data_IF_200442487447
#
_entry.id   IF_200442487447
#
_cell.length_a   1.000
_cell.length_b   1.000
_cell.length_c   1.000
_cell.angle_alpha   90.00
_cell.angle_beta   90.00
_cell.angle_gamma   90.00
#
_symmetry.space_group_name_H-M   'P 1'
#
loop_
_entity.id
_entity.type
_entity.pdbx_description
1 polymer ?
#
# COMPACT_ATOMS: atom_id res chain seq x y z
N UNK A 1 -15.87 12.52 -14.73
CA UNK A 1 -15.18 13.51 -13.96
C UNK A 1 -14.85 13.24 -12.24
N UNK A 2 -13.93 13.60 -11.89
CA UNK A 2 -13.36 13.24 -10.16
C UNK A 2 -14.80 14.17 -9.43
N UNK A 3 -14.94 12.75 -8.29
CA UNK A 3 -15.98 13.58 -7.13
C UNK A 3 -15.38 14.69 -5.92
N UNK A 4 -14.21 14.37 -5.85
CA UNK A 4 -13.82 14.94 -4.54
C UNK A 4 -12.53 16.01 -5.01
N UNK A 5 -12.69 17.21 -5.74
CA UNK A 5 -11.69 18.43 -6.21
C UNK A 5 -10.83 18.58 -4.74
N UNK A 6 -11.23 18.44 -3.63
CA UNK A 6 -10.35 18.73 -2.04
C UNK A 6 -9.23 17.61 -1.84
N UNK A 7 -9.47 16.10 -2.02
CA UNK A 7 -8.34 15.25 -2.39
C UNK A 7 -7.13 16.12 -3.30
N UNK A 8 -7.21 16.47 -3.97
CA UNK A 8 -6.46 16.95 -5.10
C UNK A 8 -5.31 19.05 -4.59
N UNK A 9 -6.40 18.63 -3.60
CA UNK A 9 -5.67 20.12 -3.17
C UNK A 9 -4.35 19.70 -1.42
N UNK A 10 -4.18 18.16 -1.34
CA UNK A 10 -3.29 17.35 -0.15
C UNK A 10 -2.32 17.23 -1.57
N UNK A 11 -1.26 18.00 -1.03
CA UNK A 11 0.10 18.20 -1.76
C UNK A 11 0.90 16.69 -1.65
N UNK A 12 1.04 15.93 -0.34
CA UNK A 12 1.21 14.17 -0.93
C UNK A 12 -0.08 13.26 -1.42
N UNK A 13 -1.34 13.63 -1.62
CA UNK A 13 -1.69 12.86 -2.08
C UNK A 13 -1.64 13.11 -3.45
N UNK A 14 -1.81 14.18 -4.31
CA UNK A 14 -1.47 15.12 -5.43
C UNK A 14 -0.25 14.22 -6.40
N UNK A 15 1.24 14.19 -5.28
CA UNK A 15 2.31 13.92 -5.69
C UNK A 15 2.25 12.20 -6.21
N UNK A 16 1.49 11.43 -4.87
CA UNK A 16 1.36 10.19 -4.75
C UNK A 16 0.59 9.40 -6.24
N UNK A 17 -0.88 10.75 -6.44
CA UNK A 17 -1.65 10.29 -7.86
C UNK A 17 -0.56 10.36 -9.22
N UNK A 18 -0.34 11.35 -9.39
CA UNK A 18 0.81 11.92 -10.43
C UNK A 18 1.96 10.59 -10.26
N UNK A 19 1.95 10.06 -9.56
CA UNK A 19 3.19 9.13 -9.61
C UNK A 19 2.63 7.58 -10.37
N UNK A 20 1.54 7.23 -9.68
CA UNK A 20 0.89 6.28 -10.09
C UNK A 20 0.65 5.92 -11.27
N UNK A 21 0.73 7.04 -12.31
CA UNK A 21 0.37 6.60 -13.88
C UNK A 21 2.35 5.97 -14.35
N UNK A 22 3.39 6.09 -13.59
CA UNK A 22 4.14 5.73 -14.28
C UNK A 22 5.10 4.24 -13.72
N UNK A 23 3.95 3.27 -13.46
CA UNK A 23 4.28 1.90 -13.08
C UNK A 23 3.84 1.30 -14.16
N UNK A 24 4.43 -0.17 -14.20
CA UNK A 24 3.99 -0.76 -14.86
C UNK A 24 3.26 -2.20 -14.51
N UNK A 25 2.17 -2.16 -14.16
CA UNK A 25 1.53 -3.24 -13.47
C UNK A 25 1.61 -4.52 -13.72
N UNK A 26 2.17 -4.90 -14.65
CA UNK A 26 2.57 -6.22 -15.18
C UNK A 26 4.09 -6.47 -15.08
N UNK A 27 4.10 -7.80 -14.03
CA UNK A 27 5.81 -8.36 -13.37
C UNK A 27 6.83 -8.85 -13.99
N UNK A 28 5.98 -9.02 -15.78
CA UNK A 28 6.51 -10.00 -16.64
C UNK A 28 6.97 -8.96 -17.74
N UNK A 29 6.64 -7.67 -17.74
CA UNK A 29 7.07 -6.58 -18.48
C UNK A 29 8.71 -5.81 -17.74
N UNK A 30 9.06 -5.22 -18.94
CA UNK A 30 10.14 -4.51 -18.15
C UNK A 30 9.83 -3.11 -17.44
N UNK A 31 10.29 -2.73 -16.47
CA UNK A 31 9.72 -1.60 -15.26
C UNK A 31 10.55 -0.61 -15.82
N UNK A 32 10.67 0.33 -16.77
CA UNK A 32 11.17 1.61 -17.15
C UNK A 32 11.45 2.79 -16.20
N UNK A 33 13.11 2.86 -15.31
CA UNK A 33 12.74 3.74 -14.26
C UNK A 33 13.23 5.15 -15.12
N UNK A 34 12.51 5.69 -16.13
CA UNK A 34 13.12 6.78 -17.28
C UNK A 34 13.28 8.16 -16.03
N UNK A 35 13.82 8.83 -16.32
CA UNK A 35 14.02 10.01 -15.75
C UNK A 35 13.04 10.99 -15.25
N UNK A 36 11.67 10.70 -15.96
CA UNK A 36 10.62 11.34 -15.23
C UNK A 36 9.85 10.67 -14.17
N UNK A 37 10.30 9.21 -14.53
CA UNK A 37 9.51 8.49 -13.12
C UNK A 37 10.67 8.96 -11.92
N UNK A 38 12.40 9.02 -12.12
CA UNK A 38 12.61 9.48 -10.82
C UNK A 38 12.67 10.32 -10.38
N UNK A 39 12.17 11.55 -11.01
CA UNK A 39 11.88 12.99 -10.58
C UNK A 39 10.53 13.12 -9.80
N UNK A 40 9.57 11.77 -10.10
CA UNK A 40 8.60 11.81 -9.53
C UNK A 40 8.60 11.33 -8.08
N UNK A 41 9.23 10.29 -8.19
CA UNK A 41 9.48 9.37 -6.81
C UNK A 41 9.94 10.40 -6.02
N UNK A 42 11.29 11.24 -6.35
CA UNK A 42 12.03 12.26 -5.41
C UNK A 42 10.90 13.19 -4.89
N UNK A 43 10.31 13.30 -5.69
CA UNK A 43 8.85 14.68 -5.58
C UNK A 43 7.83 14.30 -4.72
N UNK A 44 7.45 12.78 -4.52
CA UNK A 44 6.73 12.65 -3.70
C UNK A 44 7.60 12.35 -2.24
N UNK A 45 8.38 11.23 -2.39
CA UNK A 45 9.13 11.21 -0.93
C UNK A 45 9.81 12.34 -0.44
N UNK A 46 9.72 13.22 -0.89
CA UNK A 46 10.13 14.89 -0.62
C UNK A 46 9.12 15.34 0.11
N UNK A 47 8.08 15.52 -0.85
CA UNK A 47 6.59 15.70 0.13
C UNK A 47 6.18 15.38 1.29
N UNK A 48 6.17 13.86 1.00
CA UNK A 48 6.12 13.08 2.30
C UNK A 48 6.79 13.11 3.52
N UNK A 49 8.43 13.24 3.39
CA UNK A 49 9.07 13.74 4.27
C UNK A 49 9.06 14.58 5.25
N UNK A 50 8.68 15.72 4.50
CA UNK A 50 8.29 17.08 5.07
C UNK A 50 7.31 16.97 5.91
N UNK A 51 6.71 16.22 5.69
CA UNK A 51 4.99 15.91 7.09
C UNK A 51 5.36 16.63 8.44
N UNK A 52 4.78 16.51 9.20
CA UNK A 52 5.24 16.34 10.62
C UNK A 52 4.71 15.09 11.23
N UNK A 53 4.33 14.33 10.49
CA UNK A 53 4.17 12.38 10.77
C UNK A 53 5.90 11.80 10.53
N UNK A 54 6.00 12.52 9.20
CA UNK A 54 7.12 11.92 9.08
C UNK A 54 8.37 12.31 9.45
N UNK A 55 8.32 13.85 9.90
CA UNK A 55 9.77 14.38 10.66
C UNK A 55 9.54 13.23 12.15
N UNK A 56 8.25 12.84 12.84
CA UNK A 56 8.29 12.03 13.59
C UNK A 56 8.92 10.84 13.91
N UNK A 57 8.43 10.29 12.89
CA UNK A 57 9.34 9.01 12.56
C UNK A 57 10.67 8.99 12.23
N UNK A 58 11.03 10.55 11.88
CA UNK A 58 12.88 10.60 11.50
C UNK A 58 13.49 10.43 12.93
N UNK A 59 13.11 11.16 13.34
CA UNK A 59 13.30 11.48 15.23
C UNK A 59 12.81 10.29 16.16
N UNK A 60 12.40 9.69 15.40
CA UNK A 60 12.44 8.48 16.09
C UNK A 60 13.76 7.18 15.81
N UNK A 61 13.40 7.05 14.23
CA UNK A 61 14.61 6.02 13.87
C UNK A 61 16.16 6.28 14.37
N UNK A 62 16.35 8.04 14.01
CA UNK A 62 17.70 8.18 14.97
C UNK A 62 17.44 8.11 15.87
N UNK A 63 16.67 8.22 17.06
CA UNK A 63 16.91 7.57 18.49
C UNK A 63 17.11 6.27 18.81
N UNK A 64 16.60 5.16 17.88
CA UNK A 64 16.64 4.10 17.58
C UNK A 64 17.99 3.31 16.97
N UNK A 65 19.03 4.57 16.46
CA UNK A 65 20.15 4.46 16.02
C UNK A 65 19.87 3.87 14.53
N UNK A 66 18.77 3.84 13.32
CA UNK A 66 18.50 3.14 12.15
C UNK A 66 18.99 4.51 11.72
N UNK A 67 19.58 5.25 11.51
CA UNK A 67 20.32 6.45 10.32
C UNK A 67 21.37 6.53 10.52
N UNK A 68 22.70 6.14 9.76
CA UNK A 68 23.80 6.93 9.44
C UNK A 68 23.97 7.99 9.86
N UNK A 69 23.71 9.10 9.62
CA UNK A 69 23.20 10.37 10.25
C UNK A 69 22.01 11.38 10.67
N UNK A 70 22.55 12.21 11.10
CA UNK A 70 21.23 13.48 11.84
C UNK A 70 20.59 14.03 10.59
N UNK A 71 21.32 13.85 9.45
CA UNK A 71 20.42 14.92 8.30
C UNK A 71 19.60 14.40 7.47
N UNK A 72 18.74 14.90 6.89
CA UNK A 72 17.58 14.73 5.62
C UNK A 72 18.19 14.34 4.75
N UNK A 73 18.70 13.99 4.04
CA UNK A 73 19.63 13.14 2.72
C UNK A 73 19.44 11.94 3.00
N UNK A 74 20.15 11.69 3.99
CA UNK A 74 20.22 10.00 5.16
C UNK A 74 18.86 9.94 5.33
N UNK A 75 18.21 10.08 5.69
CA UNK A 75 16.73 9.68 5.88
C UNK A 75 15.95 9.53 4.61
N UNK A 76 15.70 10.63 4.06
CA UNK A 76 15.47 10.47 2.26
C UNK A 76 16.12 9.38 1.63
N UNK A 77 17.49 8.83 2.11
CA UNK A 77 18.04 7.95 0.78
C UNK A 77 17.66 6.50 1.81
N UNK A 78 17.40 6.76 2.64
CA UNK A 78 16.95 5.42 3.78
C UNK A 78 15.77 4.76 2.80
N UNK A 79 14.61 6.14 3.14
CA UNK A 79 13.24 5.60 2.85
C UNK A 79 13.33 5.30 1.56
N UNK A 80 14.41 6.29 0.38
CA UNK A 80 14.48 5.81 -1.46
C UNK A 80 14.91 4.40 -1.30
N UNK A 81 15.63 3.42 -0.37
CA UNK A 81 16.62 2.36 -0.85
C UNK A 81 15.08 1.38 -0.67
N UNK A 82 15.02 1.75 0.62
CA UNK A 82 13.32 0.73 1.50
C UNK A 82 12.37 0.59 0.60
N UNK A 83 12.14 1.68 -0.38
CA UNK A 83 10.68 1.65 -0.79
C UNK A 83 10.65 1.66 -2.12
N UNK A 84 11.60 2.37 -2.89
CA UNK A 84 11.94 2.51 -4.31
C UNK A 84 13.04 1.62 -5.05
N UNK A 85 14.00 0.86 -4.11
CA UNK A 85 15.45 0.06 -5.19
C UNK A 85 14.54 -0.90 -5.59
N UNK A 86 15.12 -1.21 -7.09
CA UNK A 86 14.02 -2.21 -7.59
C UNK A 86 15.05 -3.18 -7.87
N UNK A 87 14.04 -4.56 -7.48
CA UNK A 87 14.51 -5.99 -7.18
C UNK A 87 13.87 -6.85 -8.50
N UNK A 88 14.09 -7.85 -8.57
CA UNK A 88 13.72 -9.45 -8.79
C UNK A 88 12.41 -9.85 -7.54
N UNK A 89 11.53 -9.94 -7.97
CA UNK A 89 10.48 -10.22 -6.66
C UNK A 89 10.02 -11.59 -7.11
N UNK A 90 9.70 -12.28 -8.19
CA UNK A 90 9.61 -13.71 -8.61
C UNK A 90 10.71 -14.44 -9.35
N UNK A 91 10.63 -15.55 -9.15
CA UNK A 91 11.87 -16.52 -8.99
C UNK A 91 11.78 -16.40 -10.96
N UNK A 92 10.63 -16.67 -10.97
CA UNK A 92 10.53 -17.21 -12.92
C UNK A 92 10.40 -15.00 -13.61
N UNK A 93 10.44 -14.50 -12.93
CA UNK A 93 10.81 -12.62 -13.48
C UNK A 93 11.69 -13.00 -14.53
N UNK A 94 12.30 -12.25 -15.89
CA UNK A 94 13.54 -12.27 -16.55
C UNK A 94 14.04 -11.23 -15.76
N UNK A 95 13.45 -9.97 -15.49
CA UNK A 95 13.52 -8.54 -15.44
C UNK A 95 13.60 -8.11 -13.78
N UNK A 96 14.56 -7.12 -13.45
CA UNK A 96 13.99 -6.32 -12.35
C UNK A 96 12.67 -5.52 -12.66
N UNK A 97 11.45 -5.92 -11.89
CA UNK A 97 10.66 -5.61 -12.36
C UNK A 97 9.27 -5.17 -11.01
N UNK A 98 10.30 -5.17 -9.54
CA UNK A 98 9.13 -4.21 -8.63
C UNK A 98 10.22 -3.78 -7.58
N UNK A 99 9.00 -3.28 -6.96
CA UNK A 99 10.03 -2.24 -5.71
C UNK A 99 9.09 -2.21 -4.43
N UNK A 100 9.58 -2.56 -3.19
CA UNK A 100 8.43 -2.20 -2.00
C UNK A 100 7.38 -1.49 -2.00
N UNK A 101 7.49 -0.01 -2.90
CA UNK A 101 6.33 0.63 -3.23
C UNK A 101 5.46 0.12 -4.02
N UNK A 102 5.30 -0.22 -5.31
CA UNK A 102 4.94 -1.12 -6.15
C UNK A 102 3.88 -2.02 -5.26
N UNK A 103 4.45 -3.05 -4.57
CA UNK A 103 3.77 -4.08 -3.96
C UNK A 103 2.78 -3.45 -3.18
N UNK A 104 3.10 -2.45 -2.49
CA UNK A 104 2.19 -1.75 -0.98
C UNK A 104 1.44 -0.78 -1.04
N UNK A 105 1.83 0.29 -2.43
CA UNK A 105 0.83 1.53 -2.47
C UNK A 105 0.27 1.35 -3.56
N UNK A 106 0.47 0.75 -4.75
CA UNK A 106 -0.26 -0.15 -6.07
C UNK A 106 -0.17 -1.81 -5.63
N UNK A 107 -0.77 -2.11 -7.26
CA UNK A 107 -0.89 -3.40 -7.32
C UNK A 107 -0.48 -4.23 -8.42
N UNK A 108 0.21 -5.17 -8.18
CA UNK A 108 1.17 -5.81 -9.03
C UNK A 108 0.31 -7.06 -10.15
N UNK A 109 0.16 -7.35 -11.29
CA UNK A 109 -0.22 -8.36 -12.33
C UNK A 109 1.33 -9.43 -12.24
N UNK A 110 0.33 -10.82 -11.80
CA UNK A 110 1.67 -11.44 -13.01
C UNK A 110 0.34 -12.25 -14.10
N UNK A 111 0.89 -12.51 -15.06
CA UNK A 111 0.05 -12.86 -16.21
C UNK A 111 0.38 -14.01 -16.63
N UNK A 112 0.58 -15.49 -16.73
CA UNK A 112 0.68 -16.19 -17.20
C UNK A 112 -0.21 -17.07 -17.90
N UNK A 113 -0.17 -17.49 -19.05
CA UNK A 113 -0.93 -17.61 -20.29
C UNK A 113 -2.25 -17.18 -19.85
N UNK A 114 -3.27 -17.95 -19.82
CA UNK A 114 -5.10 -17.24 -19.30
C UNK A 114 -4.80 -17.26 -17.87
N UNK A 115 -3.95 -17.17 -17.33
CA UNK A 115 -4.18 -17.10 -16.10
C UNK A 115 -3.53 -15.63 -15.06
N UNK A 116 -4.37 -15.02 -15.01
CA UNK A 116 -4.21 -13.29 -13.97
C UNK A 116 -4.26 -13.71 -12.59
N UNK A 117 -3.18 -13.14 -11.95
CA UNK A 117 -3.18 -13.11 -10.18
C UNK A 117 -2.37 -11.53 -10.02
N UNK A 118 -3.10 -10.92 -9.23
CA UNK A 118 -3.05 -9.87 -8.67
C UNK A 118 -2.62 -10.00 -6.88
N UNK A 119 -1.40 -9.55 -7.17
CA UNK A 119 -0.63 -9.13 -5.84
C UNK A 119 -1.03 -7.83 -5.27
N UNK A 120 0.03 -7.53 -3.90
CA UNK A 120 -0.61 -6.28 -3.13
C UNK A 120 -2.20 -5.97 -3.45
N UNK A 121 -2.38 -4.28 -3.98
CA UNK A 121 -3.79 -3.62 -3.32
C UNK A 121 -4.46 -3.47 -2.26
N UNK A 122 -3.81 -3.04 -1.81
CA UNK A 122 -4.21 -2.74 0.14
C UNK A 122 -4.75 -0.90 -0.06
N UNK A 123 -4.20 -0.14 -1.25
CA UNK A 123 -4.27 1.39 -1.10
C UNK A 123 -5.42 2.06 -1.47
N UNK A 124 -6.22 2.53 -1.24
CA UNK A 124 -7.44 3.35 -1.41
C UNK A 124 -6.91 4.44 -1.94
N UNK A 125 -6.73 5.04 -2.29
CA UNK A 125 -6.12 6.46 -3.09
C UNK A 125 -5.80 5.26 -4.64
N UNK A 126 -4.72 4.19 -5.00
CA UNK A 126 -5.07 3.69 -5.67
C UNK A 126 -6.20 3.71 -5.99
N UNK A 127 -6.74 2.26 -5.81
CA UNK A 127 -8.26 1.95 -5.98
C UNK A 127 -9.27 3.29 -6.46
N UNK A 128 -8.85 4.48 -6.03
CA UNK A 128 -9.79 5.83 -6.44
C UNK A 128 -9.37 6.09 -7.75
N UNK A 129 -7.59 6.07 -7.56
CA UNK A 129 -6.94 6.39 -9.09
C UNK A 129 -8.04 5.75 -10.48
N UNK A 130 -7.60 4.16 -9.76
CA UNK A 130 -8.02 3.06 -11.23
C UNK A 130 -9.44 3.47 -11.56
N UNK A 131 -10.29 3.48 -10.47
CA UNK A 131 -11.80 3.93 -10.37
C UNK A 131 -12.31 5.12 -11.26
N UNK A 132 -11.18 5.95 -11.47
CA UNK A 132 -11.74 7.05 -11.82
C UNK A 132 -11.12 7.23 -13.48
N UNK A 133 -10.16 6.63 -13.68
CA UNK A 133 -10.02 5.91 -14.94
C UNK A 133 -11.27 5.78 -16.09
N UNK A 134 -11.94 4.56 -15.25
CA UNK A 134 -13.23 3.62 -15.76
C UNK A 134 -12.04 2.36 -16.04
N UNK A 135 -10.83 1.90 -15.55
CA UNK A 135 -9.91 1.22 -16.08
C UNK A 135 -10.55 -0.37 -15.52
N UNK A 136 -10.33 -1.55 -16.14
CA UNK A 136 -10.84 -2.76 -15.64
C UNK A 136 -11.12 -3.60 -14.28
N UNK A 137 -11.52 -2.14 -13.01
CA UNK A 137 -11.84 -2.26 -11.87
C UNK A 137 -13.26 -2.53 -11.70
N UNK A 138 -13.57 -3.93 -11.17
CA UNK A 138 -15.29 -3.91 -10.88
C UNK A 138 -15.10 -3.47 -9.64
N UNK A 139 -16.32 -2.83 -8.62
CA UNK A 139 -15.98 -2.77 -7.10
C UNK A 139 -17.09 -3.76 -6.73
N UNK A 140 -17.66 -4.64 -5.59
CA UNK A 140 -18.08 -5.49 -5.28
C UNK A 140 -18.88 -5.67 -4.04
N UNK A 141 -18.65 -4.44 -3.46
CA UNK A 141 -18.63 -4.41 -1.67
C UNK A 141 -17.50 -4.44 -1.09
N UNK A 142 -17.60 -4.12 0.36
CA UNK A 142 -17.11 -4.69 1.26
C UNK A 142 -17.25 -5.39 2.60
N UNK A 143 -16.84 -5.59 3.69
CA UNK A 143 -16.96 -6.25 5.02
C UNK A 143 -17.55 -5.39 5.69
N UNK A 144 -17.78 -5.75 7.10
CA UNK A 144 -18.29 -4.77 7.88
C UNK A 144 -17.06 -4.04 7.68
N UNK A 145 -17.49 -3.02 8.37
CA UNK A 145 -16.51 -1.40 8.54
C UNK A 145 -16.33 -1.43 10.25
N UNK A 146 -15.23 -1.21 10.32
CA UNK A 146 -14.84 -0.57 11.87
C UNK A 146 -14.17 0.53 11.83
N UNK A 147 -14.47 1.72 12.60
CA UNK A 147 -14.28 3.55 12.58
C UNK A 147 -12.38 3.19 13.68
N UNK A 148 -11.91 3.47 13.12
CA UNK A 148 -10.52 4.01 13.30
C UNK A 148 -10.39 5.54 13.79
N UNK A 149 -10.33 5.64 15.24
CA UNK A 149 -10.41 7.24 15.54
C UNK A 149 -11.13 7.32 17.41
N UNK A 150 -11.05 8.71 18.15
CA UNK A 150 -11.54 8.72 19.00
C UNK A 150 -12.79 9.21 18.86
N UNK A 151 -13.93 9.27 19.87
CA UNK A 151 -15.08 9.82 19.57
C UNK A 151 -15.14 11.76 19.22
N UNK A 152 -14.06 11.92 18.91
CA UNK A 152 -14.32 13.38 18.39
C UNK A 152 -14.14 13.48 16.90
N UNK A 153 -13.57 12.24 16.08
CA UNK A 153 -13.77 12.63 15.06
C UNK A 153 -13.22 10.71 14.25
N UNK A 154 -14.19 10.34 13.51
CA UNK A 154 -14.27 8.74 13.45
C UNK A 154 -13.29 9.10 12.03
N UNK A 155 -11.64 9.15 12.43
CA UNK A 155 -11.19 9.92 10.76
C UNK A 155 -11.20 8.47 10.00
N UNK A 156 -10.83 7.51 9.90
CA UNK A 156 -10.44 6.56 9.02
C UNK A 156 -11.65 4.99 9.38
N UNK A 157 -12.07 4.10 8.47
CA UNK A 157 -12.60 3.02 8.32
C UNK A 157 -11.56 1.87 7.78
N UNK A 158 -11.43 0.77 8.79
CA UNK A 158 -10.72 -0.58 8.41
C UNK A 158 -12.06 -1.55 7.78
N UNK A 159 -12.09 -1.67 6.47
CA UNK A 159 -12.62 -2.67 6.21
C UNK A 159 -12.02 -3.45 5.16
N UNK A 160 -12.22 -4.74 4.79
CA UNK A 160 -11.91 -5.34 3.67
C UNK A 160 -12.42 -5.23 2.22
N UNK A 161 -12.28 -4.62 1.47
CA UNK A 161 -13.02 -4.33 -0.19
C UNK A 161 -12.85 -5.64 -0.84
N UNK A 162 -14.53 -5.82 -1.08
CA UNK A 162 -14.19 -7.10 -2.48
C UNK A 162 -14.35 -6.68 -4.12
N UNK A 163 -13.23 -6.33 -4.82
CA UNK A 163 -12.72 -6.22 -6.22
C UNK A 163 -12.65 -7.22 -6.95
N UNK A 164 -12.80 -6.99 -8.34
CA UNK A 164 -12.10 -7.46 -9.62
C UNK A 164 -11.18 -6.25 -10.39
N UNK A 165 -9.54 -6.98 -10.38
CA UNK A 165 -9.08 -6.25 -11.66
C UNK A 165 -8.89 -6.52 -12.38
N UNK A 166 -8.92 -6.52 -13.21
CA UNK A 166 -7.94 -6.75 -14.85
C UNK A 166 -8.95 -8.72 -15.26
N UNK A 167 -9.83 -9.07 -14.60
CA UNK A 167 -10.31 -10.38 -14.42
C UNK A 167 -9.98 -11.19 -13.06
N UNK A 168 -9.34 -10.67 -12.65
CA UNK A 168 -8.90 -11.34 -11.13
C UNK A 168 -9.60 -10.89 -10.21
N UNK A 169 -10.64 -11.46 -9.06
CA UNK A 169 -11.20 -11.31 -7.69
C UNK A 169 -10.24 -11.14 -6.94
N UNK A 170 -10.32 -10.43 -6.01
CA UNK A 170 -9.42 -9.69 -5.04
C UNK A 170 -10.13 -9.28 -3.68
N UNK A 171 -9.71 -9.92 -2.37
CA UNK A 171 -10.04 -9.39 -0.81
C UNK A 171 -8.89 -8.07 -1.00
N UNK A 172 -9.21 -7.36 -0.76
CA UNK A 172 -7.88 -6.27 0.14
C UNK A 172 -8.35 -5.97 1.61
N UNK A 173 -7.61 -5.84 2.60
CA UNK A 173 -8.03 -4.56 3.40
C UNK A 173 -7.71 -3.43 3.29
N UNK A 174 -8.28 -2.27 3.51
CA UNK A 174 -8.14 -1.27 3.30
C UNK A 174 -8.08 -0.47 4.39
N UNK A 175 -7.34 0.51 4.55
CA UNK A 175 -7.59 2.17 5.68
C UNK A 175 -8.34 3.00 5.21
N UNK A 176 -9.52 3.23 4.46
CA UNK A 176 -10.10 4.64 3.82
C UNK A 176 -10.25 5.55 4.80
N UNK A 177 -9.03 6.85 3.49
CA UNK A 177 -8.94 8.21 4.14
C UNK A 177 -7.74 8.40 5.50
N UNK A 178 -6.87 7.10 5.26
CA UNK A 178 -5.30 7.09 5.61
C UNK A 178 -4.72 8.50 4.63
N UNK A 179 -3.80 8.82 5.44
CA UNK A 179 -3.10 9.74 3.99
C UNK A 179 -2.08 8.86 3.99
N UNK A 180 -0.75 9.39 2.39
CA UNK A 180 -0.08 8.91 1.83
C UNK A 180 0.91 8.75 3.20
N UNK A 181 1.45 10.00 3.72
CA UNK A 181 2.34 9.51 4.77
C UNK A 181 2.35 9.19 6.10
N UNK A 182 1.09 9.41 6.35
CA UNK A 182 0.95 8.07 7.69
C UNK A 182 0.95 7.25 7.58
N UNK A 183 0.40 5.91 6.04
CA UNK A 183 0.19 5.00 5.72
C UNK A 183 1.66 4.31 5.57
N UNK A 184 2.71 5.54 4.87
CA UNK A 184 4.12 5.01 4.84
C UNK A 184 4.93 4.82 5.86
N UNK A 185 4.48 5.80 7.02
CA UNK A 185 5.06 6.38 8.41
C UNK A 185 4.89 4.80 8.88
N UNK A 186 3.52 4.58 9.25
CA UNK A 186 3.33 2.86 10.04
C UNK A 186 3.81 1.98 9.67
N UNK A 187 4.04 2.09 7.99
CA UNK A 187 4.48 0.31 7.30
C UNK A 187 6.16 0.27 7.50
N UNK A 188 6.65 1.67 7.41
CA UNK A 188 7.98 1.45 7.66
C UNK A 188 8.09 0.78 9.30
N UNK A 189 7.97 1.43 9.88
CA UNK A 189 7.98 0.92 11.31
C UNK A 189 7.76 -0.78 11.67
N UNK A 190 6.41 -0.78 10.76
CA UNK A 190 6.11 -2.13 10.75
C UNK A 190 7.51 -3.24 10.47
N UNK A 191 7.71 -2.70 8.78
CA UNK A 191 8.55 -3.63 8.42
C UNK A 191 10.44 -3.73 9.06
N UNK A 192 10.45 -2.05 10.13
CA UNK A 192 11.75 -2.12 10.85
C UNK A 192 11.55 -3.02 11.63
N UNK A 193 10.41 -3.09 12.41
CA UNK A 193 10.68 -3.75 14.18
C UNK A 193 9.72 -4.75 14.26
N UNK A 194 8.69 -5.09 13.36
CA UNK A 194 7.52 -6.42 13.45
C UNK A 194 7.04 -6.93 12.03
N UNK A 195 8.92 -6.89 11.36
CA UNK A 195 8.21 -8.15 9.86
C UNK A 195 8.77 -9.11 10.35
N UNK A 196 7.22 -10.08 9.78
CA UNK A 196 7.67 -11.86 9.81
C UNK A 196 6.61 -12.21 10.84
N UNK A 197 6.47 -11.38 11.90
CA UNK A 197 5.54 -11.21 13.26
C UNK A 197 4.24 -12.15 13.09
N UNK A 198 4.65 -13.46 13.54
CA UNK A 198 3.22 -14.18 13.23
C UNK A 198 2.20 -13.57 14.03
N UNK A 199 1.98 -12.65 14.94
CA UNK A 199 1.07 -11.74 15.54
C UNK A 199 0.89 -10.76 14.44
N UNK A 200 1.50 -10.17 14.08
CA UNK A 200 1.82 -8.72 13.16
C UNK A 200 1.77 -7.83 13.78
N UNK A 201 2.21 -6.61 13.33
CA UNK A 201 2.42 -5.58 13.77
C UNK A 201 1.06 -4.68 14.45
N UNK A 202 0.71 -5.00 15.76
CA UNK A 202 0.25 -4.49 16.76
C UNK A 202 0.16 -2.98 16.64
N UNK A 203 -0.20 -1.75 16.20
CA UNK A 203 -0.48 -0.15 16.36
C UNK A 203 -2.01 0.49 17.26
N UNK A 204 -1.63 0.94 17.61
CA UNK A 204 -2.38 2.13 18.64
C UNK A 204 -2.81 3.05 17.29
N UNK A 205 -3.96 3.07 16.50
CA UNK A 205 -3.92 4.60 15.58
C UNK A 205 -5.00 4.92 16.10
N UNK A 206 -5.45 6.29 16.54
CA UNK A 206 -6.31 6.82 17.05
C UNK A 206 -7.16 6.32 17.98
N UNK A 207 -6.27 5.74 19.00
CA UNK A 207 -6.47 4.81 20.09
C UNK A 207 -7.47 3.61 19.85
N UNK A 208 -7.66 3.70 18.76
CA UNK A 208 -7.82 1.95 18.16
C UNK A 208 -6.90 1.10 17.96
N UNK A 209 -7.11 -0.24 18.12
CA UNK A 209 -5.79 -1.19 17.39
C UNK A 209 -6.52 -1.59 16.61
N UNK A 210 -5.22 -1.03 15.61
CA UNK A 210 -4.42 -1.83 14.16
C UNK A 210 -3.86 -2.92 13.62
N UNK A 211 -4.13 -3.96 13.43
CA UNK A 211 -2.59 -4.79 13.20
C UNK A 211 -2.70 -4.95 11.84
N UNK A 212 -1.32 -4.37 11.17
CA UNK A 212 -0.51 -4.37 9.93
C UNK A 212 0.53 -5.77 10.15
N UNK A 213 0.53 -6.39 8.71
CA UNK A 213 0.87 -7.64 8.27
C UNK A 213 2.60 -6.98 7.19
N UNK A 214 3.85 -7.54 7.79
CA UNK A 214 4.75 -6.75 7.38
C UNK A 214 5.57 -8.42 6.97
N UNK A 215 6.26 -8.11 5.67
CA UNK A 215 6.97 -9.12 5.59
C UNK A 215 7.76 -8.79 4.18
N UNK A 216 9.10 -9.37 4.46
CA UNK A 216 9.96 -9.35 3.84
C UNK A 216 11.08 -10.27 2.77
N UNK A 217 11.56 -10.12 1.75
CA UNK A 217 12.23 -11.02 0.84
C UNK A 217 13.77 -10.52 1.02
N UNK A 218 14.58 -11.57 0.58
CA UNK A 218 16.00 -11.48 0.85
C UNK A 218 16.61 -11.95 -0.81
N UNK A 219 17.60 -10.61 -1.35
CA UNK A 219 18.06 -11.14 -3.00
C UNK A 219 19.82 -11.01 -2.63
N UNK A 220 20.52 -12.21 -2.54
CA UNK A 220 21.73 -11.78 -2.55
C UNK A 220 22.40 -10.91 -1.00
N UNK A 221 21.52 -11.53 0.20
CA UNK A 221 21.88 -10.70 1.39
C UNK A 221 21.33 -8.91 1.77
N UNK A 222 20.56 -8.62 0.58
CA UNK A 222 19.79 -7.36 0.25
C UNK A 222 18.17 -7.93 0.83
N UNK A 223 18.03 -6.87 2.14
CA UNK A 223 16.61 -7.03 2.41
C UNK A 223 15.35 -6.07 1.17
N UNK A 224 14.66 -6.53 0.77
CA UNK A 224 13.58 -5.84 0.42
C UNK A 224 12.02 -6.35 0.94
N UNK A 225 11.29 -5.03 0.95
CA UNK A 225 9.74 -5.14 1.37
C UNK A 225 9.45 -6.45 -0.01
N UNK A 226 8.68 -7.42 0.99
CA UNK A 226 7.62 -8.10 0.12
C UNK A 226 6.29 -7.49 0.57
N UNK A 227 5.41 -7.43 1.12
CA UNK A 227 4.30 -6.96 1.44
C UNK A 227 4.16 -6.25 2.69
N UNK A 228 3.30 -5.03 2.97
CA UNK A 228 2.90 -4.54 3.87
C UNK A 228 1.61 -4.14 3.80
N UNK A 229 0.49 -4.89 4.76
CA UNK A 229 -1.43 -4.47 4.05
C UNK A 229 -1.82 -4.64 6.06
N UNK A 230 -2.78 -3.76 5.78
CA UNK A 230 -3.75 -3.44 7.13
C UNK A 230 -4.80 -4.85 7.13
N UNK A 231 -5.22 -5.39 8.17
CA UNK A 231 -5.90 -6.69 8.33
C UNK A 231 -6.92 -5.99 9.04
N UNK A 232 -8.28 -6.76 8.66
CA UNK A 232 -9.66 -5.88 9.01
C UNK A 232 -10.24 -7.29 10.32
N UNK A 233 -10.30 -8.45 9.80
CA UNK A 233 -10.51 -9.61 11.01
C UNK A 233 -9.13 -10.45 10.97
N UNK A 234 -8.26 -10.04 11.83
CA UNK A 234 -7.32 -10.92 12.67
C UNK A 234 -7.78 -12.97 12.75
N UNK A 235 -7.16 -13.54 11.46
CA UNK A 235 -7.47 -14.94 11.32
C UNK A 235 -6.15 -15.49 12.16
N UNK A 236 -5.66 -16.15 12.90
CA UNK A 236 -4.27 -16.83 12.71
C UNK A 236 -4.55 -17.92 11.49
N UNK A 237 -3.13 -17.74 10.72
CA UNK A 237 -3.44 -18.26 9.25
C UNK A 237 -3.65 -19.79 9.00
N UNK A 238 -4.93 -19.98 8.49
CA UNK A 238 -4.58 -21.45 7.30
C UNK A 238 -4.26 -20.75 6.07
N UNK A 239 -3.38 -21.44 5.38
CA UNK A 239 -2.98 -21.04 4.19
C UNK A 239 -3.76 -21.42 3.06
N UNK A 240 -5.25 -21.66 3.35
CA UNK A 240 -6.05 -21.94 2.14
C UNK A 240 -6.88 -21.31 1.83
N UNK A 241 -7.04 -20.15 2.41
CA UNK A 241 -8.34 -18.96 2.33
C UNK A 241 -7.75 -17.91 0.98
N UNK A 242 -6.90 -17.88 0.31
CA UNK A 242 -6.12 -17.75 -0.80
C UNK A 242 -7.41 -17.76 -2.23
N UNK A 243 -7.76 -18.91 -2.24
CA UNK A 243 -8.94 -19.30 -3.30
C UNK A 243 -10.16 -19.28 -2.59
N UNK A 244 -10.50 -19.29 -1.70
CA UNK A 244 -12.24 -19.46 -1.25
C UNK A 244 -12.96 -18.72 -2.27
N UNK A 245 -13.87 -18.82 -3.06
CA UNK A 245 -14.91 -18.44 -3.13
C UNK A 245 -15.57 -18.01 -2.17
N UNK A 246 -16.23 -16.68 -2.11
CA UNK A 246 -16.67 -16.00 -0.75
C UNK A 246 -18.19 -16.52 -0.95
N UNK A 247 -19.05 -16.74 -0.03
CA UNK A 247 -20.50 -17.43 0.46
C UNK A 247 -20.65 -15.67 0.16
N UNK A 248 -22.29 -15.45 -0.37
CA UNK A 248 -22.52 -14.50 -1.17
C UNK A 248 -23.56 -14.12 0.31
N UNK A 249 -23.61 -14.62 1.34
CA UNK A 249 -24.23 -13.92 3.12
C UNK A 249 -23.35 -12.77 3.50
N UNK A 250 -22.27 -12.34 3.01
CA UNK A 250 -21.39 -11.20 4.10
C UNK A 250 -21.15 -10.56 3.05
N UNK A 251 -22.03 -9.68 2.01
CA UNK A 251 -21.26 -8.71 1.25
C UNK A 251 -22.56 -7.73 1.54
N UNK A 252 -22.51 -6.61 2.37
CA UNK A 252 -23.51 -5.25 1.68
C UNK A 252 -23.23 -4.53 0.36
N UNK A 253 -24.45 -4.92 -0.37
CA UNK A 253 -24.70 -4.47 -1.71
C UNK A 253 -24.97 -2.96 -1.51
N UNK A 254 -24.07 -1.99 -1.65
CA UNK A 254 -24.19 -0.74 -1.96
C UNK A 254 -22.71 0.19 -2.42
N UNK A 255 -22.99 1.39 -2.93
CA UNK A 255 -23.45 1.65 -4.54
C UNK A 255 -22.34 1.44 -5.54
N UNK A 256 -22.66 1.87 -6.55
CA UNK A 256 -21.61 1.07 -7.35
C UNK A 256 -19.94 1.93 -7.29
N UNK A 257 -20.12 2.51 -6.71
CA UNK A 257 -18.38 3.05 -6.46
C UNK A 257 -18.05 3.08 -4.64
N UNK A 258 -16.69 2.61 -3.96
CA UNK A 258 -16.73 2.91 -3.40
C UNK A 258 -16.23 4.30 -2.09
N UNK A 259 -16.42 5.39 -3.50
CA UNK A 259 -16.24 6.80 -2.64
C UNK A 259 -17.64 7.67 -2.58
N UNK A 260 -18.69 6.82 -3.00
CA UNK A 260 -20.10 7.65 -2.93
C UNK A 260 -20.53 7.97 -1.51
N UNK A 261 -19.40 7.75 -0.52
CA UNK A 261 -19.97 7.85 0.76
C UNK A 261 -19.17 9.29 1.23
#
# INVERSE_FOLDING_TARGET
MLKNKALYNVSTVRALLELFPHFEPDINKYEMNSRRKRKLKKRFLNKVCNTPVMKRLQKFLRKKGDLKTDSLDDYFEHLSNMWFEPFKHYARTQHVSSCGFEHTFLAELSRNGSETRVYGFHNWLYFHYLESLNKSLSYHGYSRRRPIGNNASKTFLLCNVFLDWQGCQRIGGFILGISPELEMAIYTLCIMYRTNDPDGCRISLGGSEVVVRAFEYYVKKQRYISSVFPVFDYQPWNLSVTTAKLPVSTRQREPKSMFMF
#
